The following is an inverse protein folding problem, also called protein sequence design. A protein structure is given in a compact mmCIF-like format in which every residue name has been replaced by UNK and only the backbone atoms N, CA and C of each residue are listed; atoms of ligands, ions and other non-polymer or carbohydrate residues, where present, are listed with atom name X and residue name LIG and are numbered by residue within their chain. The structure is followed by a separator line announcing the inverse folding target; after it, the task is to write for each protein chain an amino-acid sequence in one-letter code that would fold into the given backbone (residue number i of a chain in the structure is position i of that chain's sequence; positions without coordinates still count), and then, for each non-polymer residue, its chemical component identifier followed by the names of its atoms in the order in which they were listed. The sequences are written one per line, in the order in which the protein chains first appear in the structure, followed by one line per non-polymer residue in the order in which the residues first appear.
data_IF_446041835421
#
_entry.id   IF_446041835421
#
_cell.length_a   1.000
_cell.length_b   1.000
_cell.length_c   1.000
_cell.angle_alpha   90.00
_cell.angle_beta   90.00
_cell.angle_gamma   90.00
#
_symmetry.space_group_name_H-M   'P 1'
#
loop_
_entity.id
_entity.type
_entity.pdbx_description
1 polymer ?
#
# COMPACT_ATOMS: atom_id res chain seq x y z
N UNK A 1 20.85 -4.94 -8.06
CA UNK A 1 20.98 -4.80 -6.30
C UNK A 1 19.54 -4.33 -5.97
N UNK A 2 19.20 -5.06 -5.08
CA UNK A 2 17.35 -4.51 -4.50
C UNK A 2 18.61 -3.02 -3.47
N UNK A 3 17.60 -2.25 -3.71
CA UNK A 3 17.96 -0.91 -2.68
C UNK A 3 17.46 -1.65 -0.95
N UNK A 4 18.33 -0.87 0.03
CA UNK A 4 18.61 -1.37 1.03
C UNK A 4 16.66 -0.56 1.49
N UNK A 5 16.09 -0.33 1.03
CA UNK A 5 14.64 0.48 0.88
C UNK A 5 13.70 -0.58 0.72
N UNK A 6 14.11 -1.35 -0.49
CA UNK A 6 13.40 -2.45 -1.31
C UNK A 6 13.32 -3.81 -0.48
N UNK A 7 14.51 -3.78 0.63
CA UNK A 7 14.52 -5.18 1.13
C UNK A 7 13.70 -4.87 2.44
N UNK A 8 13.74 -4.02 3.18
CA UNK A 8 12.96 -3.21 3.88
C UNK A 8 11.34 -3.20 3.47
N UNK A 9 11.26 -3.07 2.90
CA UNK A 9 9.59 -2.90 2.27
C UNK A 9 8.99 -4.33 2.01
N UNK A 10 9.94 -5.31 1.11
CA UNK A 10 9.54 -6.81 1.05
C UNK A 10 9.08 -7.56 2.47
N UNK A 11 9.93 -6.95 3.52
CA UNK A 11 9.63 -7.45 4.42
C UNK A 11 8.33 -6.95 5.71
N UNK A 12 7.87 -5.96 5.38
CA UNK A 12 6.76 -5.09 5.59
C UNK A 12 5.85 -5.84 4.50
N UNK A 13 5.73 -6.33 3.01
CA UNK A 13 4.74 -6.42 2.51
C UNK A 13 4.71 -8.05 3.22
N UNK A 14 5.85 -8.74 3.43
CA UNK A 14 5.27 -10.44 3.71
C UNK A 14 4.55 -10.16 4.62
N UNK A 15 4.64 -9.01 5.70
CA UNK A 15 4.28 -8.99 7.16
C UNK A 15 2.66 -8.55 6.94
N UNK A 16 2.03 -8.24 5.94
CA UNK A 16 0.81 -7.20 5.95
C UNK A 16 0.05 -8.81 4.70
N UNK A 17 0.60 -9.26 4.40
CA UNK A 17 0.37 -10.67 3.72
C UNK A 17 0.10 -11.44 4.64
N UNK A 18 0.91 -12.04 5.48
CA UNK A 18 0.33 -13.00 6.52
C UNK A 18 -0.56 -12.25 7.77
N UNK A 19 -0.70 -11.15 8.09
CA UNK A 19 -1.85 -10.56 8.45
C UNK A 19 -3.52 -10.10 7.77
N UNK A 20 -3.47 -10.50 6.61
CA UNK A 20 -4.37 -10.21 5.36
C UNK A 20 -4.61 -8.60 5.61
N UNK A 21 -3.49 -7.76 5.70
CA UNK A 21 -4.06 -6.62 5.62
C UNK A 21 -3.51 -5.83 4.62
N UNK A 22 -3.85 -4.65 4.66
CA UNK A 22 -3.68 -3.23 3.30
C UNK A 22 -2.53 -1.95 4.37
N UNK A 23 -0.98 -1.96 3.88
CA UNK A 23 -1.11 -0.74 4.31
C UNK A 23 -0.76 1.04 3.28
N UNK A 24 -0.96 1.48 4.24
CA UNK A 24 -0.82 3.17 3.36
C UNK A 24 0.55 3.57 3.02
N UNK A 25 0.54 4.21 1.98
CA UNK A 25 2.19 4.66 1.36
C UNK A 25 2.75 5.61 3.07
N UNK A 26 2.41 5.80 3.63
CA UNK A 26 2.79 6.82 4.98
C UNK A 26 3.41 6.00 6.00
N UNK A 27 2.60 4.55 5.93
CA UNK A 27 2.53 3.67 7.58
C UNK A 27 3.75 2.36 6.24
N UNK A 28 3.58 2.41 5.44
CA UNK A 28 4.55 1.69 5.12
C UNK A 28 6.15 2.03 4.60
N UNK A 29 6.32 3.30 4.73
CA UNK A 29 7.69 3.98 4.67
C UNK A 29 8.05 4.28 6.07
N UNK A 30 7.05 4.73 6.82
CA UNK A 30 7.20 4.90 8.19
C UNK A 30 7.64 3.24 9.04
N UNK A 31 7.20 1.96 8.82
CA UNK A 31 7.63 0.74 9.18
C UNK A 31 8.89 0.00 9.01
N UNK A 32 9.35 0.94 7.16
CA UNK A 32 10.67 0.94 6.52
C UNK A 32 11.20 1.52 6.98
N UNK A 33 11.16 2.65 8.24
CA UNK A 33 12.32 3.51 8.97
C UNK A 33 12.83 4.86 8.13
N UNK A 34 11.79 5.14 6.71
CA UNK A 34 12.42 6.11 5.31
C UNK A 34 11.24 6.74 5.62
N UNK A 35 11.36 8.32 4.94
CA UNK A 35 10.15 8.88 4.35
C UNK A 35 9.99 8.73 3.41
N UNK A 36 8.48 8.78 2.84
CA UNK A 36 8.00 8.41 1.79
C UNK A 36 8.36 9.42 0.16
N UNK A 37 8.87 10.69 0.74
CA UNK A 37 9.35 11.63 -0.05
C UNK A 37 7.88 12.24 -0.62
N UNK A 38 8.20 13.42 -1.47
CA UNK A 38 7.12 14.52 -2.00
C UNK A 38 6.46 13.04 -3.11
N UNK A 39 5.23 13.01 -2.56
CA UNK A 39 3.93 12.30 -3.68
C UNK A 39 4.61 10.97 -3.22
N UNK A 40 5.01 10.59 -2.14
CA UNK A 40 5.41 9.20 -2.32
C UNK A 40 6.46 8.26 -3.10
N UNK A 41 6.99 9.38 -4.00
CA UNK A 41 8.08 9.27 -4.75
C UNK A 41 8.81 8.04 -4.49
N UNK A 42 9.76 7.86 -2.95
CA UNK A 42 10.49 7.38 -2.79
C UNK A 42 10.18 5.77 -2.43
N UNK A 43 8.88 6.03 -2.07
CA UNK A 43 8.23 4.65 -1.88
C UNK A 43 7.94 3.63 -2.85
N UNK A 44 7.33 4.69 -4.17
CA UNK A 44 6.91 4.04 -5.59
C UNK A 44 7.99 3.57 -6.02
N UNK A 45 9.26 4.08 -5.89
CA UNK A 45 10.50 3.60 -6.68
C UNK A 45 10.94 2.35 -5.64
N UNK A 46 10.64 2.29 -4.64
CA UNK A 46 10.86 1.53 -3.92
C UNK A 46 9.86 -0.17 -4.21
N UNK A 47 8.90 0.42 -3.67
CA UNK A 47 7.86 -0.44 -4.41
C UNK A 47 7.74 -1.27 -5.73
N UNK A 48 8.03 -0.54 -6.97
CA UNK A 48 8.65 -1.00 -8.16
C UNK A 48 9.63 -1.65 -8.34
N UNK A 49 11.02 -1.90 -7.17
CA UNK A 49 11.74 -2.39 -7.38
C UNK A 49 11.22 -3.93 -6.20
N UNK A 50 10.51 -3.77 -5.59
CA UNK A 50 10.13 -5.22 -4.81
C UNK A 50 9.08 -5.72 -6.00
N UNK A 51 8.29 -5.01 -6.72
CA UNK A 51 7.46 -5.73 -7.80
C UNK A 51 8.45 -6.60 -8.89
N UNK A 52 9.39 -6.10 -9.42
CA UNK A 52 10.34 -6.71 -10.19
C UNK A 52 11.00 -8.34 -8.97
N UNK A 53 11.69 -7.55 -8.14
CA UNK A 53 12.39 -8.44 -7.98
C UNK A 53 12.19 -9.79 -6.80
N UNK A 54 10.64 -9.49 -6.20
CA UNK A 54 9.58 -10.72 -5.48
C UNK A 54 8.56 -10.22 -6.05
N UNK A 55 7.47 -10.67 -7.19
CA UNK A 55 6.62 -10.36 -7.85
C UNK A 55 5.63 -11.05 -7.58
N UNK A 56 5.80 -12.22 -6.31
CA UNK A 56 5.24 -13.64 -5.65
C UNK A 56 4.69 -12.56 -3.99
N UNK A 57 5.05 -11.45 -3.59
CA UNK A 57 4.88 -10.68 -2.53
C UNK A 57 3.71 -9.95 -2.34
N UNK A 58 2.50 -9.42 -3.48
CA UNK A 58 1.90 -9.11 -3.52
C UNK A 58 1.98 -7.57 -2.95
N UNK A 59 2.95 -7.17 -4.07
CA UNK A 59 3.21 -5.81 -3.64
C UNK A 59 1.70 -4.67 -3.83
N UNK A 60 1.01 -5.62 -4.02
CA UNK A 60 -0.65 -4.34 -4.42
C UNK A 60 -1.17 -4.18 -3.27
N UNK A 61 -0.53 -4.45 -1.88
CA UNK A 61 -0.87 -4.58 -0.50
C UNK A 61 -0.46 -3.09 -0.12
N UNK A 62 0.02 -1.96 -0.43
CA UNK A 62 -0.25 -0.87 -0.08
C UNK A 62 -0.11 0.05 -1.27
N UNK A 63 -1.56 1.14 -0.49
CA UNK A 63 -1.97 2.25 -1.01
C UNK A 63 -1.85 2.86 -0.66
N UNK A 64 -2.71 4.04 -1.58
CA UNK A 64 -2.75 5.33 -1.63
C UNK A 64 -2.86 5.93 0.46
N UNK A 65 -2.48 7.23 0.20
CA UNK A 65 -2.93 7.31 1.58
C UNK A 65 -4.41 7.42 2.11
N UNK A 66 -5.01 8.14 1.55
CA UNK A 66 -6.67 7.82 2.00
C UNK A 66 -7.42 6.19 1.19
N UNK A 67 -6.74 5.60 1.36
CA UNK A 67 -6.67 3.97 1.28
C UNK A 67 -7.66 3.85 -0.92
N UNK A 68 -6.53 4.61 -1.58
CA UNK A 68 -7.23 5.10 -2.55
C UNK A 68 -5.95 4.13 -3.75
N UNK A 69 -6.58 3.77 -4.94
CA UNK A 69 -5.50 3.05 -5.95
C UNK A 69 -6.42 3.45 -7.03
N UNK A 70 -5.10 3.74 -8.25
CA UNK A 70 -5.81 4.31 -9.95
C UNK A 70 -6.41 3.51 -9.81
N UNK A 71 -8.08 3.14 -10.97
CA UNK A 71 -8.98 2.83 -11.08
C UNK A 71 -8.35 1.36 -11.92
N UNK A 72 -8.00 2.36 -13.74
CA UNK A 72 -7.48 1.27 -14.46
C UNK A 72 -6.04 0.84 -14.01
N UNK A 73 -5.69 0.21 -12.82
CA UNK A 73 -4.43 -0.54 -12.48
C UNK A 73 -4.09 -1.76 -12.19
N UNK A 74 -3.19 -2.27 -12.63
CA UNK A 74 -3.01 -3.94 -12.21
C UNK A 74 -3.45 -4.04 -10.95
N UNK A 75 -2.83 -3.20 -9.86
CA UNK A 75 -3.28 -3.05 -8.60
C UNK A 75 -4.87 -3.17 -8.09
N UNK A 76 -5.56 -2.48 -8.68
CA UNK A 76 -7.23 -2.35 -8.29
C UNK A 76 -7.54 -4.23 -8.72
N UNK A 77 -7.51 -4.43 -9.76
CA UNK A 77 -7.79 -6.07 -10.33
C UNK A 77 -7.06 -6.70 -9.16
N UNK A 78 -6.15 -6.75 -8.92
CA UNK A 78 -5.85 -7.36 -7.86
C UNK A 78 -6.07 -7.63 -6.77
N UNK A 79 -6.67 -6.42 -5.98
CA UNK A 79 -6.92 -6.02 -5.03
C UNK A 79 -8.79 -6.66 -5.08
N UNK A 80 -9.44 -6.17 -5.94
CA UNK A 80 -10.67 -7.05 -6.35
C UNK A 80 -10.61 -8.61 -6.21
N UNK A 81 -9.64 -9.18 -6.75
CA UNK A 81 -9.09 -10.58 -6.88
C UNK A 81 -9.08 -11.36 -5.73
N UNK A 82 -8.42 -10.53 -4.70
CA UNK A 82 -7.98 -10.37 -3.20
C UNK A 82 -9.42 -10.97 -2.43
N UNK A 83 -10.40 -10.10 -2.75
CA UNK A 83 -11.80 -9.54 -2.45
C UNK A 83 -12.20 -9.08 -1.45
N UNK A 84 -11.07 -7.64 -1.63
CA UNK A 84 -11.65 -6.15 -1.57
C UNK A 84 -12.26 -5.66 -2.33
N UNK A 85 -13.24 -4.64 -1.50
CA UNK A 85 -14.10 -3.91 -2.20
C UNK A 85 -13.68 -2.60 -2.28
N UNK A 86 -13.93 -2.08 -4.02
CA UNK A 86 -13.81 -0.80 -4.31
C UNK A 86 -14.86 -0.34 -4.90
N UNK A 87 -14.87 1.22 -4.40
CA UNK A 87 -15.84 1.94 -5.33
C UNK A 87 -15.06 3.48 -5.28
N UNK A 88 -15.53 3.84 -6.51
CA UNK A 88 -15.22 5.31 -7.12
C UNK A 88 -15.14 5.94 -6.66
N UNK A 89 -13.65 6.63 -6.37
CA UNK A 89 -13.52 7.60 -5.45
C UNK A 89 -14.24 9.22 -5.44
N UNK A 90 -15.26 9.98 -4.77
CA UNK A 90 -15.79 11.05 -4.83
C UNK A 90 -14.90 12.26 -5.33
N UNK A 91 -13.67 12.44 -4.94
CA UNK A 91 -12.98 13.43 -5.15
C UNK A 91 -11.75 13.22 -6.44
N UNK A 92 -11.82 12.03 -6.68
CA UNK A 92 -11.24 11.72 -7.91
C UNK A 92 -11.70 10.81 -8.93
N UNK A 93 -12.44 10.56 -9.90
CA UNK A 93 -12.55 9.60 -10.50
C UNK A 93 -12.17 8.54 -11.33
N UNK A 94 -10.96 9.19 -11.33
CA UNK A 94 -9.95 8.12 -12.05
C UNK A 94 -8.96 7.31 -10.77
N UNK A 95 -9.85 7.24 -9.43
CA UNK A 95 -9.17 6.81 -8.69
C UNK A 95 -10.44 5.97 -7.69
N UNK A 96 -10.16 4.51 -7.29
CA UNK A 96 -11.16 3.96 -6.24
C UNK A 96 -10.38 3.91 -4.95
N UNK A 97 -11.55 3.54 -3.98
CA UNK A 97 -11.35 3.75 -2.66
C UNK A 97 -11.86 2.46 -2.24
N UNK A 98 -11.13 1.84 -1.17
CA UNK A 98 -11.33 0.46 -0.55
C UNK A 98 -12.71 1.23 0.04
N UNK A 99 -13.65 0.10 0.21
CA UNK A 99 -14.90 0.52 0.93
C UNK A 99 -14.75 0.21 2.83
N UNK A 100 -14.27 -0.61 3.18
CA UNK A 100 -14.18 -0.89 4.00
C UNK A 100 -12.85 -1.15 4.82
N UNK A 101 -12.09 0.22 4.81
CA UNK A 101 -11.11 0.61 5.25
C UNK A 101 -10.33 0.03 6.60
N UNK A 102 -11.65 -0.03 7.95
CA UNK A 102 -11.04 -0.48 8.99
C UNK A 102 -10.72 -1.97 8.62
N UNK A 103 -11.31 -2.84 8.12
CA UNK A 103 -11.31 -4.03 8.24
C UNK A 103 -9.74 -3.84 7.16
N UNK A 104 -9.43 -3.26 6.51
CA UNK A 104 -8.45 -3.69 5.14
C UNK A 104 -7.12 -3.35 5.95
N UNK A 105 -7.18 -1.93 6.01
CA UNK A 105 -6.32 -0.87 6.46
C UNK A 105 -5.25 -1.41 7.84
N UNK A 106 -4.02 -1.60 8.03
CA UNK A 106 -3.56 -1.75 9.19
C UNK A 106 -3.81 -0.40 10.15
N UNK A 107 -4.42 -0.27 10.96
CA UNK A 107 -4.80 0.81 11.76
C UNK A 107 -3.50 0.89 12.71
N UNK A 108 -2.24 1.54 12.63
CA UNK A 108 -1.61 2.18 13.72
C UNK A 108 -2.90 3.64 13.61
N UNK A 109 -3.69 3.43 14.85
CA UNK A 109 -4.68 4.50 15.96
C UNK A 109 -3.28 5.67 15.71
N UNK A 110 -3.01 6.43 15.51
CA UNK A 110 -2.38 7.06 15.92
C UNK A 110 -3.44 8.04 16.83
N UNK A 111 -3.06 7.43 18.27
CA UNK A 111 -3.63 8.51 19.14
C UNK A 111 -3.42 9.37 19.22
N UNK A 112 -4.34 10.19 18.77
CA UNK A 112 -4.24 11.43 18.97
C UNK A 112 -4.56 11.74 20.66
N UNK A 113 -4.17 11.60 21.36
CA UNK A 113 -4.49 11.82 22.93
C UNK A 113 -4.48 13.57 23.07
N UNK A 114 -5.76 13.88 23.61
CA UNK A 114 -6.19 15.10 24.26
C UNK A 114 -6.90 16.01 23.53
#
# INVERSE_FOLDING_TARGET
MASTRADALAEVIFSLKRADKLATHNEAAAKCGFKPGAGSKALLTALNAVRRDWPHLQWYRIVGNEGNVPAESEQAGLLEGAGVELAPSPSNPAELIIVDQERWLSTTVTATVS
#
